data_IF_197408963007
#
_entry.id   IF_197408963007
#
_cell.length_a   1.000
_cell.length_b   1.000
_cell.length_c   1.000
_cell.angle_alpha   90.00
_cell.angle_beta   90.00
_cell.angle_gamma   90.00
#
_symmetry.space_group_name_H-M   'P 1'
#
loop_
_entity.id
_entity.type
_entity.pdbx_description
1 polymer ?
2 non-polymer ?
3 non-polymer ?
4 non-polymer ?
5 non-polymer ?
6 non-polymer ?
7 water ?
#
# COMPACT_ATOMS: atom_id res chain seq x y z
N UNK A 1 -6.14 -12.41 -13.91
CA UNK A 1 -6.94 -12.23 -12.65
C UNK A 1 -6.54 -10.89 -12.02
N UNK A 2 -7.50 -10.09 -11.55
CA UNK A 2 -7.23 -8.71 -11.04
C UNK A 2 -7.59 -8.47 -9.57
N UNK A 3 -6.63 -8.01 -8.78
CA UNK A 3 -6.91 -7.62 -7.36
C UNK A 3 -6.74 -6.10 -7.24
N UNK A 4 -7.69 -5.43 -6.63
CA UNK A 4 -7.53 -4.01 -6.32
C UNK A 4 -6.90 -3.90 -4.94
N UNK A 5 -5.81 -3.15 -4.87
CA UNK A 5 -5.06 -3.04 -3.59
C UNK A 5 -5.05 -1.57 -3.16
N UNK A 6 -5.53 -1.33 -1.96
CA UNK A 6 -5.61 0.02 -1.40
C UNK A 6 -4.64 0.15 -0.23
N UNK A 7 -3.80 1.18 -0.27
CA UNK A 7 -2.78 1.30 0.75
C UNK A 7 -2.44 2.81 1.00
N UNK A 8 -1.68 3.05 2.06
CA UNK A 8 -1.19 4.38 2.44
C UNK A 8 0.24 4.07 2.91
N UNK A 9 1.24 4.79 2.37
CA UNK A 9 2.61 4.46 2.74
C UNK A 9 2.89 4.62 4.23
N UNK A 10 2.02 5.33 4.97
CA UNK A 10 2.23 5.34 6.43
C UNK A 10 1.96 4.01 7.16
N UNK A 11 1.39 3.03 6.46
CA UNK A 11 0.90 1.80 7.13
C UNK A 11 1.93 0.63 7.07
N UNK A 12 2.39 0.13 8.23
CA UNK A 12 3.31 -1.02 8.22
C UNK A 12 2.59 -2.29 7.82
N UNK A 13 1.27 -2.35 8.10
CA UNK A 13 0.56 -3.54 7.63
C UNK A 13 0.41 -3.56 6.12
N UNK A 14 0.37 -2.36 5.55
CA UNK A 14 0.33 -2.23 4.11
C UNK A 14 1.70 -2.63 3.49
N UNK A 15 2.81 -2.30 4.18
CA UNK A 15 4.12 -2.68 3.74
C UNK A 15 4.16 -4.20 3.64
N UNK A 16 3.71 -4.89 4.71
CA UNK A 16 3.69 -6.34 4.67
C UNK A 16 2.78 -6.87 3.55
N UNK A 17 1.57 -6.30 3.43
CA UNK A 17 0.61 -6.79 2.41
C UNK A 17 1.23 -6.60 1.04
N UNK A 18 1.89 -5.44 0.83
CA UNK A 18 2.50 -5.18 -0.46
C UNK A 18 3.61 -6.20 -0.80
N UNK A 19 4.48 -6.54 0.17
CA UNK A 19 5.50 -7.56 -0.10
C UNK A 19 4.86 -8.88 -0.52
N UNK A 20 3.81 -9.33 0.19
CA UNK A 20 3.19 -10.61 -0.11
C UNK A 20 2.48 -10.58 -1.49
N UNK A 21 1.79 -9.49 -1.78
CA UNK A 21 1.08 -9.33 -3.06
C UNK A 21 2.05 -9.26 -4.25
N UNK A 22 3.20 -8.68 -4.02
CA UNK A 22 4.17 -8.45 -5.10
C UNK A 22 4.72 -9.80 -5.45
N UNK A 23 4.87 -10.66 -4.44
CA UNK A 23 5.39 -12.01 -4.71
C UNK A 23 4.39 -12.87 -5.44
N UNK A 24 3.09 -12.70 -5.16
CA UNK A 24 2.08 -13.28 -6.02
C UNK A 24 2.10 -12.76 -7.46
N UNK A 25 2.31 -11.46 -7.57
CA UNK A 25 2.41 -10.87 -8.90
C UNK A 25 3.63 -11.48 -9.64
N UNK A 26 4.78 -11.60 -8.96
CA UNK A 26 5.98 -12.09 -9.65
C UNK A 26 5.98 -13.61 -9.87
N UNK A 27 5.53 -14.36 -8.87
CA UNK A 27 5.54 -15.81 -8.91
C UNK A 27 4.41 -16.38 -9.77
N UNK A 28 3.24 -15.72 -9.75
CA UNK A 28 2.07 -16.31 -10.38
C UNK A 28 1.47 -15.41 -11.43
N UNK A 29 2.05 -14.22 -11.63
CA UNK A 29 1.52 -13.24 -12.58
C UNK A 29 0.15 -12.65 -12.28
N UNK A 30 -0.24 -12.64 -11.00
CA UNK A 30 -1.50 -11.99 -10.59
C UNK A 30 -1.41 -10.52 -10.97
N UNK A 31 -2.51 -9.94 -11.47
CA UNK A 31 -2.55 -8.49 -11.77
C UNK A 31 -3.06 -7.58 -10.62
N UNK A 32 -2.19 -6.69 -10.17
CA UNK A 32 -2.60 -5.77 -9.07
C UNK A 32 -2.92 -4.35 -9.57
N UNK A 33 -4.10 -3.85 -9.23
CA UNK A 33 -4.41 -2.46 -9.48
C UNK A 33 -4.16 -1.71 -8.18
N UNK A 34 -3.18 -0.82 -8.23
CA UNK A 34 -2.74 -0.14 -7.02
C UNK A 34 -3.49 1.16 -6.80
N UNK A 35 -3.83 1.44 -5.56
CA UNK A 35 -4.47 2.72 -5.18
C UNK A 35 -3.86 3.30 -3.90
N UNK A 36 -3.10 4.42 -3.99
CA UNK A 36 -2.56 5.11 -2.82
C UNK A 36 -3.65 6.02 -2.35
N UNK A 37 -4.07 5.83 -1.11
CA UNK A 37 -5.11 6.68 -0.55
C UNK A 37 -4.80 7.25 0.83
N UNK A 38 -5.59 8.25 1.22
CA UNK A 38 -5.38 8.94 2.48
C UNK A 38 -6.12 8.23 3.64
N UNK A 39 -5.36 7.41 4.38
CA UNK A 39 -5.98 6.64 5.49
C UNK A 39 -6.72 7.63 6.42
N UNK A 40 -6.11 8.79 6.70
CA UNK A 40 -6.73 9.77 7.58
C UNK A 40 -8.11 10.18 7.12
N UNK A 41 -8.22 10.47 5.83
CA UNK A 41 -9.49 10.89 5.30
C UNK A 41 -10.52 9.75 5.32
N UNK A 42 -10.06 8.54 5.04
CA UNK A 42 -11.01 7.46 5.01
C UNK A 42 -11.57 7.17 6.42
N UNK A 43 -10.72 7.24 7.43
CA UNK A 43 -11.17 7.12 8.86
C UNK A 43 -12.19 8.20 9.26
N UNK A 44 -11.86 9.45 8.93
CA UNK A 44 -12.71 10.60 9.26
C UNK A 44 -14.05 10.37 8.57
N UNK A 45 -14.01 9.90 7.33
CA UNK A 45 -15.25 9.69 6.59
C UNK A 45 -16.20 8.72 7.29
N UNK A 46 -15.67 7.72 8.02
CA UNK A 46 -16.59 6.79 8.65
C UNK A 46 -16.79 7.05 10.12
N UNK A 47 -16.24 8.17 10.60
CA UNK A 47 -16.45 8.59 11.97
C UNK A 47 -15.47 7.95 12.92
N UNK A 48 -14.38 7.39 12.37
CA UNK A 48 -13.37 6.75 13.23
C UNK A 48 -12.37 7.79 13.65
N UNK A 49 -12.73 8.52 14.71
CA UNK A 49 -11.95 9.69 15.13
C UNK A 49 -11.30 9.60 16.47
N UNK A 50 -11.41 8.49 17.16
CA UNK A 50 -10.60 8.39 18.41
C UNK A 50 -9.08 8.43 18.19
N UNK A 51 -8.30 8.29 19.30
CA UNK A 51 -6.84 8.16 19.20
C UNK A 51 -6.50 6.99 18.26
N UNK A 52 -5.46 7.19 17.47
CA UNK A 52 -4.91 6.16 16.60
C UNK A 52 -4.09 5.15 17.43
N UNK A 53 -4.03 3.91 16.94
CA UNK A 53 -3.08 2.96 17.49
C UNK A 53 -1.69 3.50 17.73
N UNK A 54 -1.19 4.35 16.85
CA UNK A 54 0.14 4.95 17.07
C UNK A 54 0.25 5.82 18.33
N UNK A 55 -0.89 6.31 18.80
CA UNK A 55 -0.91 7.19 19.97
C UNK A 55 -1.24 6.45 21.29
N UNK A 56 -1.34 5.11 21.26
CA UNK A 56 -1.74 4.30 22.42
C UNK A 56 -0.58 3.40 22.77
N UNK A 57 0.28 3.86 23.69
CA UNK A 57 1.59 3.21 23.86
C UNK A 57 1.50 1.70 24.14
N UNK A 58 0.59 1.30 25.03
CA UNK A 58 0.52 -0.13 25.36
C UNK A 58 0.18 -0.96 24.12
N UNK A 59 -0.78 -0.48 23.33
CA UNK A 59 -1.14 -1.22 22.09
C UNK A 59 -0.02 -1.15 21.07
N UNK A 60 0.56 0.02 20.91
CA UNK A 60 1.66 0.11 19.95
C UNK A 60 2.83 -0.81 20.33
N UNK A 61 3.14 -0.96 21.62
CA UNK A 61 4.21 -1.88 22.03
C UNK A 61 3.94 -3.29 21.47
N UNK A 62 2.67 -3.72 21.59
CA UNK A 62 2.33 -5.05 21.05
C UNK A 62 2.39 -5.09 19.49
N UNK A 63 1.87 -4.07 18.87
CA UNK A 63 1.75 -4.13 17.40
C UNK A 63 3.20 -4.18 16.84
N UNK A 64 4.13 -3.48 17.49
CA UNK A 64 5.55 -3.56 17.01
C UNK A 64 6.06 -5.03 17.05
N UNK A 65 5.69 -5.79 18.10
CA UNK A 65 6.03 -7.21 18.13
C UNK A 65 5.29 -7.94 17.03
N UNK A 66 3.98 -7.68 16.88
CA UNK A 66 3.24 -8.35 15.79
C UNK A 66 3.94 -8.11 14.42
N UNK A 67 4.28 -6.87 14.19
CA UNK A 67 4.90 -6.49 12.90
C UNK A 67 6.26 -7.26 12.71
N UNK A 68 7.08 -7.35 13.77
CA UNK A 68 8.32 -8.13 13.66
C UNK A 68 8.06 -9.60 13.44
N UNK A 69 7.02 -10.12 14.08
CA UNK A 69 6.64 -11.50 13.76
C UNK A 69 6.36 -11.73 12.30
N UNK A 70 5.57 -10.88 11.65
CA UNK A 70 5.24 -11.11 10.26
C UNK A 70 6.49 -10.87 9.36
N UNK A 71 7.26 -9.87 9.72
CA UNK A 71 8.48 -9.55 8.96
C UNK A 71 9.35 -10.80 8.95
N UNK A 72 9.47 -11.46 10.10
CA UNK A 72 10.31 -12.67 10.18
C UNK A 72 9.72 -13.77 9.35
N UNK A 73 8.39 -13.93 9.39
CA UNK A 73 7.72 -14.91 8.57
C UNK A 73 7.99 -14.67 7.09
N UNK A 74 8.02 -13.39 6.70
CA UNK A 74 8.15 -13.09 5.29
C UNK A 74 9.64 -12.99 4.85
N UNK A 75 10.54 -13.07 5.80
CA UNK A 75 11.98 -12.88 5.57
C UNK A 75 12.40 -11.50 5.05
N UNK A 76 11.80 -10.46 5.61
CA UNK A 76 12.11 -9.03 5.27
C UNK A 76 12.39 -8.21 6.55
N UNK A 77 13.19 -7.13 6.46
CA UNK A 77 13.36 -6.19 7.55
C UNK A 77 12.09 -5.33 7.69
N UNK A 78 11.89 -4.85 8.91
CA UNK A 78 10.83 -3.85 9.14
C UNK A 78 11.35 -2.87 10.18
N UNK A 79 11.51 -1.61 9.78
CA UNK A 79 12.09 -0.59 10.66
C UNK A 79 11.20 0.63 10.63
N UNK A 80 10.77 1.09 11.81
CA UNK A 80 9.89 2.25 11.92
C UNK A 80 10.61 3.52 11.47
N UNK A 81 9.97 4.29 10.59
CA UNK A 81 10.51 5.63 10.28
C UNK A 81 10.20 6.60 11.39
N UNK A 82 10.75 7.81 11.27
CA UNK A 82 10.65 8.78 12.33
C UNK A 82 9.30 9.44 12.41
N UNK A 83 8.54 9.44 11.30
CA UNK A 83 7.17 9.99 11.32
C UNK A 83 6.28 9.24 10.28
N UNK A 84 5.00 9.60 10.26
CA UNK A 84 4.03 8.94 9.42
C UNK A 84 3.54 9.90 8.36
N UNK A 85 4.41 10.84 7.93
CA UNK A 85 3.97 11.92 7.03
C UNK A 85 4.01 11.47 5.55
N UNK A 86 2.98 10.70 5.18
CA UNK A 86 3.09 9.91 3.90
C UNK A 86 2.46 10.64 2.72
N UNK A 87 1.94 11.85 2.92
CA UNK A 87 1.13 12.52 1.88
C UNK A 87 1.91 12.68 0.58
N UNK A 88 3.15 13.14 0.67
CA UNK A 88 3.88 13.48 -0.55
C UNK A 88 4.09 12.17 -1.35
N UNK A 89 4.55 11.12 -0.67
CA UNK A 89 4.87 9.87 -1.38
C UNK A 89 3.58 9.20 -1.91
N UNK A 90 2.49 9.36 -1.17
CA UNK A 90 1.19 8.81 -1.63
C UNK A 90 0.82 9.49 -2.98
N UNK A 91 0.84 10.83 -2.95
CA UNK A 91 0.61 11.66 -4.17
C UNK A 91 1.56 11.19 -5.34
N UNK A 92 2.84 10.89 -5.02
CA UNK A 92 3.88 10.61 -6.03
C UNK A 92 3.50 9.35 -6.78
N UNK A 93 2.73 8.46 -6.11
CA UNK A 93 2.31 7.20 -6.79
C UNK A 93 1.64 7.56 -8.15
N UNK A 94 0.87 8.64 -8.18
CA UNK A 94 0.07 9.00 -9.40
C UNK A 94 0.94 9.55 -10.53
N UNK A 95 2.26 9.61 -10.32
CA UNK A 95 3.19 9.86 -11.46
C UNK A 95 3.43 8.62 -12.29
N UNK A 96 3.20 7.45 -11.68
CA UNK A 96 3.57 6.20 -12.31
C UNK A 96 2.62 5.93 -13.48
N UNK A 97 3.16 5.32 -14.51
CA UNK A 97 2.37 5.04 -15.73
C UNK A 97 1.82 3.61 -15.74
N UNK A 98 2.61 2.70 -16.31
CA UNK A 98 2.21 1.31 -16.50
C UNK A 98 2.29 0.53 -15.20
N UNK A 99 1.59 -0.63 -15.19
CA UNK A 99 1.60 -1.61 -14.12
C UNK A 99 3.00 -1.87 -13.57
N UNK A 100 3.96 -2.08 -14.47
CA UNK A 100 5.28 -2.47 -14.01
C UNK A 100 5.91 -1.28 -13.24
N UNK A 101 5.67 -0.07 -13.75
CA UNK A 101 6.26 1.16 -13.15
C UNK A 101 5.52 1.54 -11.87
N UNK A 102 4.21 1.29 -11.84
CA UNK A 102 3.42 1.53 -10.60
C UNK A 102 3.86 0.59 -9.49
N UNK A 103 4.04 -0.69 -9.83
CA UNK A 103 4.53 -1.69 -8.88
C UNK A 103 5.94 -1.39 -8.44
N UNK A 104 6.78 -0.91 -9.37
CA UNK A 104 8.14 -0.65 -8.97
C UNK A 104 8.18 0.52 -8.00
N UNK A 105 7.36 1.51 -8.25
CA UNK A 105 7.25 2.70 -7.37
C UNK A 105 6.82 2.25 -6.03
N UNK A 106 5.70 1.51 -5.98
CA UNK A 106 5.18 1.12 -4.66
C UNK A 106 6.22 0.27 -3.91
N UNK A 107 6.95 -0.64 -4.58
CA UNK A 107 7.89 -1.47 -3.90
C UNK A 107 9.11 -0.68 -3.41
N UNK A 108 9.61 0.23 -4.25
CA UNK A 108 10.75 1.06 -3.84
C UNK A 108 10.45 1.98 -2.66
N UNK A 109 9.25 2.55 -2.65
CA UNK A 109 8.90 3.52 -1.61
C UNK A 109 8.62 2.72 -0.36
N UNK A 110 7.85 1.64 -0.44
CA UNK A 110 7.66 0.82 0.80
C UNK A 110 8.95 0.29 1.41
N UNK A 111 9.87 -0.19 0.55
CA UNK A 111 11.10 -0.69 1.06
C UNK A 111 11.93 0.39 1.71
N UNK A 112 11.90 1.60 1.14
CA UNK A 112 12.64 2.74 1.71
C UNK A 112 12.06 3.14 3.08
N UNK A 113 10.72 3.28 3.13
CA UNK A 113 10.08 3.85 4.33
C UNK A 113 10.06 2.78 5.48
N UNK A 114 9.53 1.58 5.18
CA UNK A 114 9.34 0.52 6.20
C UNK A 114 10.41 -0.59 6.20
N UNK A 115 11.13 -0.74 5.09
CA UNK A 115 12.25 -1.68 5.04
C UNK A 115 13.46 -1.07 5.71
N UNK A 116 13.73 0.20 5.39
CA UNK A 116 14.91 0.92 5.89
C UNK A 116 14.62 1.97 6.95
N UNK A 117 13.35 2.29 7.15
CA UNK A 117 12.99 3.24 8.13
C UNK A 117 13.32 4.67 7.72
N UNK A 118 13.25 4.99 6.42
CA UNK A 118 13.51 6.36 5.98
C UNK A 118 12.23 7.20 6.14
N UNK A 119 12.31 8.41 6.72
CA UNK A 119 11.11 9.26 6.92
C UNK A 119 10.41 9.49 5.59
N UNK A 120 9.10 9.29 5.54
CA UNK A 120 8.48 9.44 4.23
C UNK A 120 8.44 10.91 3.70
N UNK A 121 8.64 11.86 4.61
CA UNK A 121 8.73 13.25 4.19
C UNK A 121 10.15 13.75 4.03
N UNK A 122 11.10 12.85 4.07
CA UNK A 122 12.51 13.26 3.84
C UNK A 122 12.56 14.09 2.52
N UNK A 123 13.22 15.24 2.53
CA UNK A 123 13.12 16.16 1.36
C UNK A 123 13.79 15.59 0.11
N UNK A 124 14.78 14.70 0.32
CA UNK A 124 15.50 14.10 -0.81
C UNK A 124 14.90 12.78 -1.27
N UNK A 125 13.82 12.32 -0.58
CA UNK A 125 13.32 11.01 -0.96
C UNK A 125 12.77 10.97 -2.42
N UNK A 126 12.07 12.00 -2.85
CA UNK A 126 11.65 12.02 -4.28
C UNK A 126 12.85 11.85 -5.23
N UNK A 127 13.95 12.54 -4.96
CA UNK A 127 15.11 12.34 -5.83
C UNK A 127 15.69 10.96 -5.73
N UNK A 128 15.78 10.41 -4.50
CA UNK A 128 16.30 9.06 -4.35
C UNK A 128 15.44 8.02 -5.13
N UNK A 129 14.13 8.16 -4.99
CA UNK A 129 13.19 7.27 -5.69
C UNK A 129 13.25 7.46 -7.21
N UNK A 130 13.34 8.69 -7.66
CA UNK A 130 13.53 9.02 -9.12
C UNK A 130 14.74 8.35 -9.70
N UNK A 131 15.89 8.42 -9.01
CA UNK A 131 17.09 7.73 -9.46
C UNK A 131 16.87 6.24 -9.62
N UNK A 132 16.24 5.62 -8.61
CA UNK A 132 16.01 4.19 -8.66
C UNK A 132 15.15 3.74 -9.87
N UNK A 133 14.17 4.53 -10.20
CA UNK A 133 13.15 4.18 -11.19
C UNK A 133 13.52 4.71 -12.58
N UNK A 134 14.64 5.42 -12.66
CA UNK A 134 15.00 6.09 -13.91
C UNK A 134 14.09 7.20 -14.35
N UNK A 135 13.46 7.88 -13.40
CA UNK A 135 12.62 9.04 -13.65
C UNK A 135 13.38 10.35 -13.68
N UNK A 136 12.73 11.39 -14.23
CA UNK A 136 13.28 12.73 -14.29
C UNK A 136 12.98 13.43 -12.96
N UNK A 137 14.02 13.58 -12.12
CA UNK A 137 13.84 14.05 -10.78
C UNK A 137 13.08 15.32 -10.78
N UNK A 138 13.45 16.24 -11.65
CA UNK A 138 12.78 17.51 -11.56
C UNK A 138 11.26 17.41 -11.97
N UNK A 139 10.99 16.72 -13.05
CA UNK A 139 9.57 16.50 -13.48
C UNK A 139 8.77 15.88 -12.31
N UNK A 140 9.38 14.88 -11.69
CA UNK A 140 8.71 14.18 -10.53
C UNK A 140 8.44 15.15 -9.40
N UNK A 141 9.44 15.93 -8.99
CA UNK A 141 9.20 16.88 -7.90
C UNK A 141 8.19 17.96 -8.26
N UNK A 142 8.17 18.36 -9.54
CA UNK A 142 7.19 19.34 -9.98
C UNK A 142 5.79 18.74 -9.88
N UNK A 143 5.67 17.50 -10.32
CA UNK A 143 4.35 16.78 -10.25
C UNK A 143 3.86 16.75 -8.78
N UNK A 144 4.76 16.41 -7.87
CA UNK A 144 4.39 16.26 -6.44
C UNK A 144 3.70 17.50 -5.92
N UNK A 145 4.10 18.70 -6.40
CA UNK A 145 3.47 19.91 -5.84
C UNK A 145 2.27 20.38 -6.68
N UNK A 146 2.00 19.71 -7.81
CA UNK A 146 0.95 20.17 -8.77
C UNK A 146 -0.47 20.01 -8.23
N UNK A 147 -1.35 20.91 -8.67
CA UNK A 147 -2.75 20.82 -8.25
C UNK A 147 -3.31 19.51 -8.73
N UNK A 148 -2.99 19.14 -9.99
CA UNK A 148 -3.50 17.90 -10.60
C UNK A 148 -3.16 16.65 -9.77
N UNK A 149 -1.93 16.60 -9.25
CA UNK A 149 -1.50 15.45 -8.45
C UNK A 149 -2.39 15.33 -7.23
N UNK A 150 -2.64 16.45 -6.55
CA UNK A 150 -3.46 16.37 -5.34
C UNK A 150 -4.87 15.99 -5.71
N UNK A 151 -5.33 16.51 -6.85
CA UNK A 151 -6.66 16.13 -7.31
C UNK A 151 -6.82 14.62 -7.57
N UNK A 152 -5.80 14.04 -8.17
CA UNK A 152 -5.81 12.62 -8.53
C UNK A 152 -5.87 11.81 -7.20
N UNK A 153 -5.06 12.21 -6.25
CA UNK A 153 -5.04 11.58 -4.88
C UNK A 153 -6.40 11.66 -4.21
N UNK A 154 -6.96 12.88 -4.20
CA UNK A 154 -8.30 13.14 -3.64
C UNK A 154 -9.38 12.27 -4.30
N UNK A 155 -9.32 12.20 -5.63
CA UNK A 155 -10.24 11.35 -6.44
C UNK A 155 -10.21 9.90 -6.02
N UNK A 156 -9.00 9.32 -5.92
CA UNK A 156 -8.86 7.92 -5.59
C UNK A 156 -9.30 7.64 -4.17
N UNK A 157 -9.00 8.57 -3.26
CA UNK A 157 -9.40 8.34 -1.84
C UNK A 157 -10.92 8.38 -1.80
N UNK A 158 -11.51 9.32 -2.56
CA UNK A 158 -12.98 9.39 -2.63
C UNK A 158 -13.58 8.11 -3.13
N UNK A 159 -13.04 7.56 -4.24
CA UNK A 159 -13.48 6.29 -4.86
C UNK A 159 -13.38 5.16 -3.87
N UNK A 160 -12.26 5.12 -3.09
CA UNK A 160 -12.15 4.12 -2.02
C UNK A 160 -13.31 4.26 -0.98
N UNK A 161 -13.58 5.46 -0.51
CA UNK A 161 -14.63 5.66 0.50
C UNK A 161 -15.98 5.18 -0.11
N UNK A 162 -16.20 5.51 -1.36
CA UNK A 162 -17.46 5.04 -2.02
C UNK A 162 -17.55 3.52 -2.04
N UNK A 163 -16.40 2.86 -2.06
CA UNK A 163 -16.35 1.42 -2.15
C UNK A 163 -16.38 0.77 -0.75
N UNK A 164 -16.54 1.62 0.27
CA UNK A 164 -16.66 1.19 1.69
C UNK A 164 -15.33 0.73 2.29
N UNK A 165 -14.26 1.23 1.70
CA UNK A 165 -12.95 1.05 2.29
C UNK A 165 -12.88 1.95 3.52
N UNK A 166 -12.48 1.37 4.65
CA UNK A 166 -12.36 2.11 5.91
C UNK A 166 -10.91 2.09 6.47
N UNK A 167 -10.04 1.31 5.88
CA UNK A 167 -8.67 1.18 6.42
C UNK A 167 -7.77 0.59 5.32
N UNK A 168 -6.51 0.42 5.70
CA UNK A 168 -5.54 -0.21 4.82
C UNK A 168 -4.71 -1.22 5.60
N UNK A 169 -4.11 -2.24 4.90
CA UNK A 169 -4.27 -2.59 3.41
C UNK A 169 -5.63 -3.26 3.13
N UNK A 170 -6.30 -2.86 2.04
CA UNK A 170 -7.56 -3.47 1.70
C UNK A 170 -7.42 -3.99 0.28
N UNK A 171 -7.95 -5.21 0.04
CA UNK A 171 -7.83 -5.91 -1.20
C UNK A 171 -9.20 -6.30 -1.64
N UNK A 172 -9.52 -6.08 -2.91
CA UNK A 172 -10.81 -6.59 -3.46
C UNK A 172 -10.51 -7.63 -4.56
N UNK A 173 -11.34 -8.66 -4.64
CA UNK A 173 -11.32 -9.63 -5.74
C UNK A 173 -12.82 -9.80 -6.02
N UNK A 174 -13.24 -9.43 -7.22
CA UNK A 174 -14.67 -9.48 -7.50
C UNK A 174 -15.43 -8.64 -6.49
N UNK A 175 -16.43 -9.23 -5.82
CA UNK A 175 -17.24 -8.48 -4.88
C UNK A 175 -16.80 -8.68 -3.44
N UNK A 176 -15.66 -9.34 -3.25
CA UNK A 176 -15.18 -9.66 -1.92
C UNK A 176 -14.07 -8.69 -1.57
N UNK A 177 -14.10 -8.20 -0.32
CA UNK A 177 -13.10 -7.25 0.18
C UNK A 177 -12.55 -7.89 1.44
N UNK A 178 -11.24 -7.74 1.62
CA UNK A 178 -10.56 -8.18 2.83
C UNK A 178 -9.69 -7.01 3.29
N UNK A 179 -9.64 -6.82 4.60
CA UNK A 179 -8.80 -5.78 5.16
C UNK A 179 -7.71 -6.47 6.00
N UNK A 180 -6.45 -6.20 5.73
CA UNK A 180 -5.38 -6.69 6.57
C UNK A 180 -4.44 -7.60 5.80
N UNK A 181 -3.14 -7.46 6.08
CA UNK A 181 -2.17 -8.43 5.57
C UNK A 181 -2.52 -9.82 6.08
N UNK A 182 -3.06 -9.90 7.29
CA UNK A 182 -3.48 -11.18 7.94
C UNK A 182 -4.79 -11.75 7.33
N UNK A 183 -5.26 -11.17 6.24
CA UNK A 183 -6.38 -11.75 5.53
C UNK A 183 -5.97 -12.21 4.09
N UNK A 184 -4.73 -11.99 3.74
CA UNK A 184 -4.27 -12.41 2.42
C UNK A 184 -4.45 -13.91 2.21
N UNK A 185 -4.43 -14.71 3.27
CA UNK A 185 -4.68 -16.18 3.06
C UNK A 185 -6.05 -16.39 2.51
N UNK A 186 -7.02 -15.53 2.88
CA UNK A 186 -8.37 -15.70 2.35
C UNK A 186 -8.41 -15.27 0.89
N UNK A 187 -7.65 -14.23 0.55
CA UNK A 187 -7.61 -13.82 -0.82
C UNK A 187 -6.97 -14.95 -1.66
N UNK A 188 -5.92 -15.56 -1.10
CA UNK A 188 -5.17 -16.60 -1.82
C UNK A 188 -6.10 -17.80 -2.05
N UNK A 189 -6.91 -18.15 -1.06
CA UNK A 189 -7.86 -19.24 -1.27
C UNK A 189 -8.88 -18.90 -2.36
N UNK A 190 -9.41 -17.67 -2.36
CA UNK A 190 -10.37 -17.24 -3.37
C UNK A 190 -9.72 -17.36 -4.79
N UNK A 191 -8.45 -16.97 -4.86
CA UNK A 191 -7.72 -16.98 -6.10
C UNK A 191 -7.58 -18.44 -6.59
N UNK A 192 -7.22 -19.36 -5.69
CA UNK A 192 -7.08 -20.80 -6.05
C UNK A 192 -8.40 -21.33 -6.61
N UNK A 193 -9.52 -20.98 -5.97
CA UNK A 193 -10.83 -21.43 -6.42
C UNK A 193 -11.10 -21.00 -7.85
N UNK A 194 -10.83 -19.75 -8.13
CA UNK A 194 -11.10 -19.18 -9.42
C UNK A 194 -10.17 -19.82 -10.45
N UNK A 195 -8.90 -20.04 -10.10
CA UNK A 195 -7.98 -20.80 -10.98
C UNK A 195 -8.51 -22.19 -11.32
N UNK A 196 -9.01 -22.92 -10.32
CA UNK A 196 -9.53 -24.28 -10.54
C UNK A 196 -10.78 -24.28 -11.42
N UNK A 197 -11.68 -23.31 -11.18
CA UNK A 197 -12.90 -23.30 -12.01
C UNK A 197 -12.54 -22.99 -13.44
N UNK A 198 -11.64 -22.03 -13.63
CA UNK A 198 -11.20 -21.69 -14.97
C UNK A 198 -10.38 -22.78 -15.69
N UNK A 199 -9.82 -23.72 -14.92
CA UNK A 199 -9.15 -24.93 -15.42
C UNK A 199 -10.12 -26.12 -15.58
N UNK A 200 -11.40 -25.92 -15.22
CA UNK A 200 -12.43 -27.00 -15.27
C UNK A 200 -12.12 -28.20 -14.37
N UNK A 201 -11.49 -27.93 -13.23
CA UNK A 201 -11.26 -28.94 -12.20
C UNK A 201 -12.43 -28.91 -11.26
N UNK A 202 -13.07 -27.75 -11.22
CA UNK A 202 -14.20 -27.52 -10.38
C UNK A 202 -15.25 -26.91 -11.30
N UNK A 203 -16.50 -27.21 -11.02
CA UNK A 203 -17.60 -26.54 -11.65
C UNK A 203 -17.47 -25.03 -11.28
X LIG B 1 -5.35 2.99 13.36
X LIG B 1 -6.58 3.54 14.05
X LIG B 1 -5.13 3.63 12.02
X LIG B 1 -4.13 3.36 14.15
X LIG B 1 -5.50 1.50 13.22
X LIG C 1 15.05 21.82 -10.89
X LIG C 1 14.24 21.01 -9.89
X LIG C 1 14.31 21.94 -12.21
X LIG C 1 15.22 23.22 -10.38
X LIG C 1 16.38 21.12 -11.05
X LIG D 1 -0.88 -16.80 6.83
X LIG D 1 -1.01 -17.43 5.49
X LIG D 1 -2.04 -15.92 7.18
X LIG D 1 0.48 -16.21 6.88
X LIG D 1 -0.69 -17.88 7.94
X LIG E 1 -4.99 -7.08 11.55
X LIG E 1 -4.34 -6.16 10.62
X LIG E 1 -3.35 -6.76 9.61
X LIG E 1 -3.02 -6.17 8.54
X LIG E 1 -2.76 -7.68 10.16
X LIG E 1 -4.67 -4.70 10.83
X LIG E 1 -4.38 -3.69 9.73
X LIG E 1 -4.49 -2.28 10.34
X LIG E 1 -4.44 -2.19 11.64
X LIG E 1 -4.53 -1.24 9.54
X LIG E 1 -4.55 0.15 9.98
X LIG E 1 -5.94 0.59 9.74
X LIG E 1 -6.55 0.42 8.51
X LIG E 1 -3.44 0.87 9.18
X LIG E 1 -1.79 0.06 9.28
X LIG E 1 -6.58 1.18 10.75
X LIG E 1 -8.00 1.54 10.57
X LIG E 1 -8.90 0.76 11.52
X LIG E 1 -10.15 0.81 11.37
X LIG E 1 -8.44 0.12 12.51
X LIG F 1 -2.17 4.00 13.58
X LIG F 1 -2.15 4.40 12.40
X LIG F 1 -3.17 5.35 11.96
X LIG F 1 -4.35 5.18 12.33
X LIG F 1 -2.82 6.30 11.24
X LIG F 1 -1.11 3.91 11.41
X LIG F 1 0.10 3.50 11.99
X LIG F 1 0.26 2.18 12.63
X LIG F 1 -0.80 1.27 12.68
X LIG F 1 -0.62 0.03 13.30
X LIG F 1 0.60 -0.29 13.88
X LIG F 1 1.66 0.62 13.83
X LIG F 1 1.48 1.85 13.21
X LIG F 1 2.50 2.73 13.17
X LIG G 1 -2.47 4.20 14.13
X LIG G 1 -1.49 4.80 13.63
X LIG G 1 -0.90 5.74 14.23
X LIG G 1 -0.97 4.37 12.28
X LIG G 1 -0.85 5.53 11.46
X LIG G 1 0.34 3.83 12.42
X LIG G 1 0.51 2.52 12.80
X LIG G 1 -0.43 1.59 12.38
X LIG G 1 -1.56 2.06 11.54
X LIG G 1 -1.90 3.36 11.60
X LIG G 1 1.59 2.15 13.61
X LIG G 1 1.71 0.82 13.99
X LIG G 1 0.78 -0.12 13.57
X LIG G 1 -0.30 0.26 12.75
X LIG H 1 6.68 5.76 -15.93
X LIG H 1 6.09 5.40 -14.62
X LIG H 1 5.81 5.16 -16.99
X LIG H 1 8.07 5.24 -15.96
X LIG H 1 6.64 7.42 -16.08
X LIG H 1 5.20 7.95 -15.99
X LIG H 1 5.15 9.48 -16.09
X LIG H 1 3.86 10.02 -15.68
X LIG H 1 3.37 11.37 -15.89
X LIG H 1 4.35 12.47 -16.26
X LIG H 1 3.94 13.92 -15.98
X LIG H 1 2.45 14.16 -15.82
X LIG H 1 1.79 13.21 -14.83
X LIG H 1 2.16 11.74 -14.99
#
# INVERSE_FOLDING_TARGET
MIVDFYFDFLSPFSYLANQRLSKLAQDYGLTIRYNAIDLARVKIAIGNVGPSNRDLKVKLDYLKVDLQRWAQLYGIPLVFPANYNSRRMNIGFYYSGAEAQAAAYVNVVFNAVWGEGIAPDLESLPALVSEKLGWDRSAFEHFLSSNAATERYDEQTHAAIERKVFGVPTMFLGDEMWWGNDRLFMLESAMGRLCRQNADLSS
PO4 P O1 O2 O3 O4
PO4 P O1 O2 O3 O4
PO4 P O1 O2 O3 O4
GSH N1 CA1 C1 O11 O12 CB1 CG1 CD1 OE1 N2 CA2 C2 O2 CB2 SG2 N3 CA3 C3 O31 O32
TOH O8 C9 C10 O11 O10 C8 C7 C1 C6 C5 C4 C3 C2 O2
2C2 O10 C10 O11 C9 O8 O2 C2 C1 C7 C8 C3 C4 C5 C6
CXS S O1 O2 O3 C1 C2 C3 N C4 C5 C6 C7 C8 C9
#
